data_IF_831187705573
#
_entry.id   IF_831187705573
#
_cell.length_a   1.000
_cell.length_b   1.000
_cell.length_c   1.000
_cell.angle_alpha   90.00
_cell.angle_beta   90.00
_cell.angle_gamma   90.00
#
_symmetry.space_group_name_H-M   'P 1'
#
loop_
_entity.id
_entity.type
_entity.pdbx_description
1 polymer ?
2 non-polymer ?
3 non-polymer ?
4 water ?
#
# COMPACT_ATOMS: atom_id res chain seq x y z
N UNK A 2 1.34 16.17 -11.96
CA UNK A 2 2.62 15.49 -11.65
C UNK A 2 2.58 14.01 -12.02
N UNK A 3 3.75 13.44 -12.32
CA UNK A 3 3.84 11.99 -12.43
C UNK A 3 3.52 11.30 -11.11
N UNK A 4 3.40 12.05 -10.01
CA UNK A 4 3.02 11.55 -8.69
C UNK A 4 1.70 12.14 -8.22
N UNK A 5 0.82 12.48 -9.16
CA UNK A 5 -0.49 13.03 -8.82
C UNK A 5 -1.61 12.20 -9.44
N UNK A 6 -1.29 11.05 -10.03
CA UNK A 6 -2.29 10.26 -10.69
C UNK A 6 -3.25 9.62 -9.71
N UNK A 7 -4.51 9.50 -10.14
CA UNK A 7 -5.52 8.87 -9.31
C UNK A 7 -5.39 7.35 -9.34
N UNK A 8 -6.21 6.70 -8.52
CA UNK A 8 -6.10 5.28 -8.23
C UNK A 8 -7.47 4.71 -7.99
N UNK A 9 -7.73 3.53 -8.56
CA UNK A 9 -8.79 2.62 -8.12
C UNK A 9 -8.14 1.37 -7.55
N UNK A 10 -8.36 1.12 -6.26
CA UNK A 10 -7.71 0.01 -5.58
C UNK A 10 -8.77 -1.01 -5.16
N UNK A 11 -8.56 -2.24 -5.58
CA UNK A 11 -9.33 -3.40 -5.14
C UNK A 11 -8.48 -4.28 -4.26
N UNK A 12 -9.09 -4.89 -3.24
CA UNK A 12 -8.42 -5.94 -2.50
C UNK A 12 -8.38 -7.20 -3.37
N UNK A 13 -7.37 -8.04 -3.09
CA UNK A 13 -7.28 -9.32 -3.77
C UNK A 13 -8.57 -10.13 -3.62
N UNK A 14 -9.13 -10.16 -2.41
CA UNK A 14 -10.33 -10.97 -2.18
C UNK A 14 -11.50 -10.47 -3.03
N UNK A 15 -11.72 -9.16 -3.09
CA UNK A 15 -12.82 -8.63 -3.88
C UNK A 15 -12.55 -8.84 -5.37
N UNK A 16 -11.32 -8.64 -5.80
CA UNK A 16 -11.01 -8.81 -7.21
C UNK A 16 -11.23 -10.25 -7.65
N UNK A 17 -10.84 -11.22 -6.82
CA UNK A 17 -11.05 -12.62 -7.15
C UNK A 17 -12.53 -12.95 -7.28
N UNK A 18 -13.36 -12.43 -6.37
CA UNK A 18 -14.79 -12.68 -6.47
C UNK A 18 -15.37 -12.03 -7.72
N UNK A 19 -14.92 -10.80 -8.02
CA UNK A 19 -15.40 -10.07 -9.19
C UNK A 19 -15.06 -10.82 -10.48
N UNK A 20 -13.80 -11.23 -10.63
CA UNK A 20 -13.38 -11.94 -11.84
C UNK A 20 -14.15 -13.24 -12.02
N UNK A 21 -14.41 -13.95 -10.92
CA UNK A 21 -15.14 -15.21 -11.01
C UNK A 21 -16.56 -14.98 -11.49
N UNK A 22 -17.22 -13.93 -11.00
CA UNK A 22 -18.57 -13.62 -11.45
C UNK A 22 -18.59 -13.14 -12.88
N UNK A 23 -17.62 -12.30 -13.26
CA UNK A 23 -17.64 -11.72 -14.59
C UNK A 23 -17.30 -12.72 -15.68
N UNK A 24 -16.69 -13.85 -15.33
CA UNK A 24 -16.25 -14.84 -16.32
C UNK A 24 -16.72 -16.22 -15.89
N UNK A 25 -18.03 -16.49 -15.99
CA UNK A 25 -18.56 -17.81 -15.62
C UNK A 25 -18.21 -18.91 -16.59
N UNK A 26 -17.83 -18.60 -17.83
CA UNK A 26 -17.43 -19.59 -18.81
C UNK A 26 -18.28 -19.67 -20.06
N UNK A 27 -19.43 -18.97 -20.14
CA UNK A 27 -20.26 -19.02 -21.34
C UNK A 27 -19.90 -17.93 -22.34
N UNK A 28 -18.90 -17.10 -22.06
CA UNK A 28 -18.44 -16.11 -23.02
C UNK A 28 -19.37 -14.95 -23.23
N UNK A 29 -20.36 -14.75 -22.36
CA UNK A 29 -21.28 -13.65 -22.45
C UNK A 29 -20.93 -12.61 -21.39
N UNK A 30 -21.23 -11.35 -21.70
CA UNK A 30 -20.94 -10.29 -20.74
C UNK A 30 -21.72 -10.52 -19.46
N UNK A 31 -21.12 -10.13 -18.35
CA UNK A 31 -21.73 -10.14 -17.04
C UNK A 31 -21.43 -8.80 -16.39
N UNK A 32 -22.11 -8.54 -15.26
CA UNK A 32 -22.05 -7.22 -14.65
C UNK A 32 -21.95 -7.31 -13.12
N UNK A 33 -21.33 -6.29 -12.54
CA UNK A 33 -21.21 -6.16 -11.09
C UNK A 33 -21.02 -4.68 -10.77
N UNK A 34 -21.15 -4.36 -9.48
CA UNK A 34 -21.04 -2.98 -9.01
C UNK A 34 -20.11 -2.93 -7.80
N UNK A 35 -19.11 -2.06 -7.86
CA UNK A 35 -18.19 -1.82 -6.76
C UNK A 35 -18.57 -0.50 -6.10
N UNK A 36 -18.70 -0.52 -4.78
CA UNK A 36 -19.02 0.67 -3.99
C UNK A 36 -17.77 1.03 -3.20
N UNK A 37 -17.30 2.27 -3.33
CA UNK A 37 -15.98 2.65 -2.89
C UNK A 37 -16.02 3.83 -1.92
N UNK A 38 -15.18 3.77 -0.90
CA UNK A 38 -14.80 4.97 -0.20
C UNK A 38 -13.74 5.72 -1.00
N UNK A 39 -13.40 6.91 -0.53
CA UNK A 39 -12.39 7.74 -1.19
C UNK A 39 -11.40 8.28 -0.18
N UNK A 40 -10.17 8.49 -0.64
CA UNK A 40 -9.27 9.39 0.07
C UNK A 40 -8.81 10.43 -0.94
N UNK A 41 -9.01 11.68 -0.59
CA UNK A 41 -8.73 12.82 -1.46
C UNK A 41 -7.55 13.59 -0.87
N UNK A 42 -6.37 13.00 -1.01
CA UNK A 42 -5.15 13.66 -0.63
C UNK A 42 -4.59 14.35 -1.85
N UNK A 43 -3.27 14.32 -2.01
CA UNK A 43 -2.67 14.88 -3.20
C UNK A 43 -3.08 14.16 -4.47
N UNK A 44 -3.64 12.96 -4.32
CA UNK A 44 -4.19 12.21 -5.43
C UNK A 44 -5.52 11.63 -4.96
N UNK A 45 -6.42 11.38 -5.91
CA UNK A 45 -7.69 10.73 -5.58
C UNK A 45 -7.53 9.22 -5.60
N UNK A 46 -7.89 8.57 -4.50
CA UNK A 46 -7.86 7.12 -4.37
C UNK A 46 -9.27 6.63 -4.09
N UNK A 47 -9.77 5.76 -4.95
CA UNK A 47 -11.02 5.06 -4.71
C UNK A 47 -10.70 3.70 -4.10
N UNK A 48 -11.33 3.42 -2.97
CA UNK A 48 -11.04 2.25 -2.15
C UNK A 48 -12.24 1.31 -2.20
N UNK A 49 -12.10 0.21 -2.93
CA UNK A 49 -13.21 -0.72 -3.05
C UNK A 49 -13.61 -1.30 -1.70
N UNK A 50 -14.89 -1.16 -1.36
CA UNK A 50 -15.39 -1.53 -0.05
C UNK A 50 -16.48 -2.58 -0.09
N UNK A 51 -17.44 -2.45 -1.01
CA UNK A 51 -18.53 -3.41 -1.14
C UNK A 51 -18.67 -3.81 -2.59
N UNK A 52 -19.21 -5.01 -2.81
CA UNK A 52 -19.37 -5.57 -4.14
C UNK A 52 -20.77 -6.14 -4.27
N UNK A 53 -21.49 -5.71 -5.31
CA UNK A 53 -22.79 -6.27 -5.66
C UNK A 53 -22.63 -6.97 -6.99
N UNK A 54 -22.90 -8.27 -7.00
CA UNK A 54 -22.90 -9.05 -8.24
C UNK A 54 -24.30 -8.97 -8.84
N UNK A 55 -24.39 -8.62 -10.13
CA UNK A 55 -25.66 -8.59 -10.83
C UNK A 55 -25.92 -9.99 -11.38
N UNK A 56 -26.93 -10.71 -10.88
CA UNK A 56 -27.16 -12.08 -11.36
C UNK A 56 -27.39 -12.11 -12.86
N UNK A 57 -26.88 -13.17 -13.50
CA UNK A 57 -27.02 -13.27 -14.95
C UNK A 57 -28.49 -13.27 -15.35
N UNK A 58 -29.32 -13.97 -14.57
CA UNK A 58 -30.76 -14.10 -14.85
C UNK A 58 -31.47 -12.75 -14.80
N UNK A 59 -30.95 -11.79 -14.05
CA UNK A 59 -31.60 -10.49 -13.89
C UNK A 59 -31.32 -9.53 -15.04
N UNK A 60 -30.48 -9.92 -15.99
CA UNK A 60 -30.13 -9.06 -17.10
C UNK A 60 -30.96 -9.46 -18.31
N UNK A 61 -31.79 -8.53 -18.80
CA UNK A 61 -32.74 -8.84 -19.85
C UNK A 61 -32.05 -9.41 -21.09
N UNK A 62 -30.83 -8.93 -21.37
CA UNK A 62 -30.04 -9.43 -22.48
C UNK A 62 -28.59 -9.58 -22.01
N UNK A 63 -28.00 -10.72 -22.34
CA UNK A 63 -26.57 -10.96 -22.17
C UNK A 63 -26.05 -11.60 -23.44
N UNK A 64 -25.13 -10.92 -24.12
CA UNK A 64 -24.47 -11.47 -25.30
C UNK A 64 -22.97 -11.35 -25.12
N UNK A 65 -22.23 -11.86 -26.12
CA UNK A 65 -20.77 -11.75 -26.09
C UNK A 65 -20.30 -10.30 -26.19
N UNK A 66 -21.17 -9.37 -26.61
CA UNK A 66 -20.73 -7.98 -26.73
C UNK A 66 -21.72 -6.98 -26.17
N UNK A 67 -22.64 -7.40 -25.30
CA UNK A 67 -23.58 -6.45 -24.70
C UNK A 67 -24.16 -7.05 -23.42
N UNK A 68 -24.50 -6.17 -22.48
CA UNK A 68 -25.29 -6.55 -21.31
C UNK A 68 -26.16 -5.37 -20.93
N UNK A 69 -27.42 -5.66 -20.59
CA UNK A 69 -28.38 -4.64 -20.20
C UNK A 69 -28.30 -4.41 -18.69
N UNK A 70 -28.07 -3.15 -18.27
CA UNK A 70 -28.03 -2.80 -16.85
C UNK A 70 -29.44 -2.78 -16.27
N UNK A 71 -29.78 -3.70 -15.37
CA UNK A 71 -31.09 -3.61 -14.72
C UNK A 71 -31.14 -2.41 -13.78
N UNK A 72 -32.15 -1.56 -13.98
CA UNK A 72 -32.21 -0.31 -13.26
C UNK A 72 -32.28 -0.47 -11.76
N UNK A 73 -32.94 -1.53 -11.28
CA UNK A 73 -33.06 -1.68 -9.84
C UNK A 73 -31.72 -2.00 -9.18
N UNK A 74 -30.76 -2.58 -9.90
CA UNK A 74 -29.45 -2.78 -9.28
C UNK A 74 -28.66 -1.48 -9.15
N UNK A 75 -28.84 -0.53 -10.08
CA UNK A 75 -28.35 0.81 -9.83
C UNK A 75 -28.95 1.37 -8.54
N UNK A 76 -30.24 1.14 -8.33
CA UNK A 76 -30.88 1.66 -7.12
C UNK A 76 -30.34 0.99 -5.87
N UNK A 77 -30.13 -0.34 -5.93
CA UNK A 77 -29.49 -1.03 -4.80
C UNK A 77 -28.12 -0.43 -4.51
N UNK A 78 -27.35 -0.11 -5.55
CA UNK A 78 -26.04 0.51 -5.33
C UNK A 78 -26.20 1.89 -4.72
N UNK A 79 -27.17 2.67 -5.19
CA UNK A 79 -27.42 3.99 -4.61
C UNK A 79 -27.77 3.85 -3.13
N UNK A 80 -28.56 2.83 -2.77
CA UNK A 80 -28.97 2.65 -1.39
C UNK A 80 -27.79 2.32 -0.48
N UNK A 81 -26.81 1.57 -0.99
CA UNK A 81 -25.62 1.28 -0.20
C UNK A 81 -24.77 2.53 -0.02
N UNK A 82 -24.62 3.32 -1.08
CA UNK A 82 -23.70 4.45 -1.13
C UNK A 82 -24.22 5.73 -0.49
N UNK A 83 -25.53 5.82 -0.21
CA UNK A 83 -26.13 7.12 0.07
C UNK A 83 -25.62 7.70 1.38
N UNK A 84 -25.52 6.89 2.44
CA UNK A 84 -25.24 7.44 3.77
C UNK A 84 -23.90 8.17 3.80
N UNK A 85 -22.85 7.56 3.26
CA UNK A 85 -21.50 8.12 3.30
C UNK A 85 -21.05 8.66 1.95
N UNK A 86 -22.00 8.91 1.04
CA UNK A 86 -21.72 9.45 -0.30
C UNK A 86 -20.59 8.66 -0.97
N UNK A 87 -20.73 7.35 -0.99
CA UNK A 87 -19.72 6.51 -1.59
C UNK A 87 -19.78 6.59 -3.11
N UNK A 88 -18.65 6.25 -3.74
CA UNK A 88 -18.53 6.21 -5.19
C UNK A 88 -18.97 4.85 -5.72
N UNK A 89 -19.73 4.88 -6.80
CA UNK A 89 -20.29 3.68 -7.41
C UNK A 89 -19.60 3.47 -8.74
N UNK A 90 -19.02 2.29 -8.91
CA UNK A 90 -18.33 1.90 -10.14
C UNK A 90 -19.08 0.74 -10.78
N UNK A 91 -19.62 0.96 -11.98
CA UNK A 91 -20.30 -0.08 -12.74
C UNK A 91 -19.27 -0.84 -13.55
N UNK A 92 -19.27 -2.17 -13.44
CA UNK A 92 -18.24 -3.01 -14.06
C UNK A 92 -18.91 -4.05 -14.94
N UNK A 93 -18.39 -4.24 -16.14
CA UNK A 93 -18.81 -5.37 -16.95
C UNK A 93 -17.59 -5.98 -17.63
N UNK A 94 -17.75 -7.19 -18.09
CA UNK A 94 -16.66 -7.95 -18.67
C UNK A 94 -16.70 -7.85 -20.19
N UNK A 95 -15.54 -8.04 -20.80
CA UNK A 95 -15.37 -8.12 -22.25
C UNK A 95 -14.82 -9.50 -22.62
N UNK A 96 -15.64 -10.54 -22.55
CA UNK A 96 -15.18 -11.86 -23.00
C UNK A 96 -14.85 -11.81 -24.48
N UNK A 97 -13.68 -12.37 -24.83
CA UNK A 97 -13.27 -12.37 -26.22
C UNK A 97 -13.04 -11.00 -26.80
N UNK A 98 -12.92 -9.98 -25.94
CA UNK A 98 -12.74 -8.62 -26.41
C UNK A 98 -11.45 -8.01 -25.91
N UNK A 99 -11.44 -6.69 -25.74
CA UNK A 99 -10.23 -5.97 -25.38
C UNK A 99 -10.59 -4.90 -24.37
N UNK A 100 -9.55 -4.42 -23.69
CA UNK A 100 -9.73 -3.38 -22.69
C UNK A 100 -9.84 -2.02 -23.39
N UNK A 101 -10.94 -1.87 -24.11
CA UNK A 101 -11.31 -0.63 -24.76
C UNK A 101 -12.79 -0.43 -24.49
N UNK A 102 -13.17 0.76 -24.04
CA UNK A 102 -14.57 1.11 -23.95
C UNK A 102 -15.13 1.37 -25.35
N UNK A 103 -16.26 0.74 -25.66
CA UNK A 103 -16.93 0.88 -26.94
C UNK A 103 -17.83 2.11 -26.97
N UNK A 104 -18.31 2.44 -28.17
CA UNK A 104 -19.28 3.52 -28.32
C UNK A 104 -20.55 3.22 -27.52
N UNK A 105 -20.97 1.95 -27.50
CA UNK A 105 -22.10 1.54 -26.67
C UNK A 105 -21.82 1.80 -25.21
N UNK A 106 -20.61 1.50 -24.75
CA UNK A 106 -20.24 1.76 -23.37
C UNK A 106 -20.31 3.25 -23.04
N UNK A 107 -19.78 4.08 -23.95
CA UNK A 107 -19.84 5.53 -23.76
C UNK A 107 -21.27 6.01 -23.66
N UNK A 108 -22.14 5.53 -24.55
CA UNK A 108 -23.52 6.02 -24.56
C UNK A 108 -24.29 5.50 -23.36
N UNK A 109 -24.03 4.25 -22.95
CA UNK A 109 -24.62 3.73 -21.72
C UNK A 109 -24.22 4.58 -20.52
N UNK A 110 -22.91 4.81 -20.36
CA UNK A 110 -22.42 5.64 -19.26
C UNK A 110 -23.11 7.00 -19.22
N UNK A 111 -23.33 7.62 -20.38
CA UNK A 111 -23.97 8.93 -20.38
C UNK A 111 -25.29 8.88 -19.63
N UNK A 112 -26.04 7.79 -19.78
CA UNK A 112 -27.32 7.62 -19.09
C UNK A 112 -27.13 7.19 -17.64
N UNK A 113 -26.38 6.11 -17.40
CA UNK A 113 -26.33 5.56 -16.04
C UNK A 113 -25.59 6.49 -15.07
N UNK A 114 -24.56 7.20 -15.56
CA UNK A 114 -23.81 8.06 -14.65
C UNK A 114 -24.65 9.24 -14.17
N UNK A 115 -25.58 9.75 -15.00
CA UNK A 115 -26.50 10.78 -14.54
C UNK A 115 -27.45 10.24 -13.48
N UNK A 116 -27.97 9.02 -13.65
CA UNK A 116 -28.80 8.41 -12.63
C UNK A 116 -28.04 8.24 -11.32
N UNK A 117 -26.78 7.81 -11.39
CA UNK A 117 -26.02 7.58 -10.17
C UNK A 117 -25.78 8.90 -9.44
N UNK A 118 -25.43 9.95 -10.17
CA UNK A 118 -25.19 11.24 -9.53
C UNK A 118 -26.46 11.83 -8.94
N UNK A 119 -27.59 11.66 -9.63
CA UNK A 119 -28.85 12.12 -9.06
C UNK A 119 -29.16 11.41 -7.75
N UNK A 120 -28.76 10.15 -7.62
CA UNK A 120 -28.95 9.39 -6.41
C UNK A 120 -27.96 9.72 -5.31
N UNK A 121 -26.69 9.90 -5.68
CA UNK A 121 -25.61 10.15 -4.73
C UNK A 121 -24.70 11.23 -5.30
N UNK A 122 -24.59 12.36 -4.60
CA UNK A 122 -23.74 13.48 -5.01
C UNK A 122 -22.31 13.09 -4.70
N UNK A 123 -21.65 12.47 -5.67
CA UNK A 123 -20.30 11.96 -5.53
C UNK A 123 -19.73 11.64 -6.91
N UNK A 124 -18.41 11.47 -6.96
CA UNK A 124 -17.76 10.91 -8.15
C UNK A 124 -18.20 9.47 -8.32
N UNK A 125 -18.55 9.10 -9.55
CA UNK A 125 -18.91 7.72 -9.89
C UNK A 125 -18.10 7.32 -11.11
N UNK A 126 -18.28 6.09 -11.56
CA UNK A 126 -17.50 5.70 -12.73
C UNK A 126 -17.90 4.34 -13.26
N UNK A 127 -17.15 3.90 -14.26
CA UNK A 127 -17.36 2.60 -14.89
C UNK A 127 -16.02 1.95 -15.18
N UNK A 128 -16.06 0.63 -15.33
CA UNK A 128 -14.84 -0.14 -15.53
C UNK A 128 -15.18 -1.37 -16.37
N UNK A 129 -14.13 -1.94 -16.95
CA UNK A 129 -14.23 -3.14 -17.76
C UNK A 129 -13.09 -4.06 -17.33
N UNK A 130 -13.30 -5.36 -17.51
CA UNK A 130 -12.35 -6.40 -17.15
C UNK A 130 -12.29 -7.40 -18.29
N UNK A 131 -11.09 -7.90 -18.58
CA UNK A 131 -10.93 -9.04 -19.46
C UNK A 131 -10.61 -10.28 -18.62
N UNK A 132 -10.58 -11.44 -19.28
CA UNK A 132 -10.58 -12.72 -18.58
C UNK A 132 -9.39 -12.87 -17.65
N UNK A 133 -8.26 -12.28 -18.02
CA UNK A 133 -7.04 -12.32 -17.22
C UNK A 133 -7.20 -11.64 -15.87
N UNK A 134 -8.22 -10.82 -15.69
CA UNK A 134 -8.39 -10.02 -14.50
C UNK A 134 -8.01 -8.57 -14.66
N UNK A 135 -7.29 -8.23 -15.73
CA UNK A 135 -6.88 -6.85 -15.93
C UNK A 135 -8.10 -5.96 -16.16
N UNK A 136 -8.00 -4.71 -15.69
CA UNK A 136 -9.11 -3.75 -15.72
C UNK A 136 -8.68 -2.38 -16.27
N UNK A 137 -9.65 -1.67 -16.82
CA UNK A 137 -9.57 -0.24 -17.07
C UNK A 137 -10.76 0.43 -16.40
N UNK A 138 -10.61 1.70 -16.02
CA UNK A 138 -11.72 2.40 -15.40
C UNK A 138 -11.66 3.89 -15.74
N UNK A 139 -12.82 4.54 -15.61
CA UNK A 139 -12.91 5.97 -15.80
C UNK A 139 -13.97 6.54 -14.88
N UNK A 140 -13.84 7.83 -14.60
CA UNK A 140 -14.64 8.52 -13.60
C UNK A 140 -15.45 9.63 -14.22
N UNK A 141 -16.58 9.92 -13.59
CA UNK A 141 -17.54 10.91 -14.02
C UNK A 141 -17.83 11.81 -12.84
N UNK A 142 -17.69 13.12 -13.03
CA UNK A 142 -18.03 14.11 -12.02
C UNK A 142 -19.32 14.81 -12.41
N UNK A 143 -20.17 15.04 -11.41
CA UNK A 143 -21.49 15.62 -11.63
C UNK A 143 -22.24 14.88 -12.72
N UNK A 144 -21.94 13.58 -12.87
CA UNK A 144 -22.62 12.75 -13.85
C UNK A 144 -22.10 12.83 -15.27
N UNK A 145 -21.00 13.55 -15.52
CA UNK A 145 -20.44 13.76 -16.86
C UNK A 145 -18.96 13.38 -16.87
N UNK A 146 -18.49 12.84 -18.00
CA UNK A 146 -17.13 12.31 -18.05
C UNK A 146 -16.13 13.33 -17.56
N UNK A 147 -15.22 12.88 -16.70
CA UNK A 147 -14.14 13.72 -16.22
C UNK A 147 -12.79 13.19 -16.67
N UNK A 148 -12.45 11.95 -16.32
CA UNK A 148 -11.09 11.51 -16.58
C UNK A 148 -11.00 10.00 -16.41
N UNK A 149 -10.08 9.42 -17.17
CA UNK A 149 -9.72 8.04 -16.97
C UNK A 149 -9.03 7.86 -15.61
N UNK A 150 -9.07 6.64 -15.12
CA UNK A 150 -8.29 6.25 -13.96
C UNK A 150 -6.90 5.89 -14.44
N UNK A 151 -5.89 6.59 -13.92
CA UNK A 151 -4.51 6.32 -14.35
C UNK A 151 -4.08 4.91 -13.97
N UNK A 152 -4.45 4.45 -12.78
CA UNK A 152 -3.98 3.16 -12.26
C UNK A 152 -5.12 2.42 -11.56
N UNK A 153 -5.41 1.21 -12.03
CA UNK A 153 -6.19 0.24 -11.27
C UNK A 153 -5.21 -0.76 -10.71
N UNK A 154 -5.29 -1.06 -9.43
CA UNK A 154 -4.27 -1.88 -8.80
C UNK A 154 -4.88 -2.83 -7.77
N UNK A 155 -4.28 -4.01 -7.70
CA UNK A 155 -4.55 -5.01 -6.67
C UNK A 155 -3.20 -5.43 -6.09
N UNK A 156 -3.01 -5.20 -4.79
CA UNK A 156 -1.82 -5.71 -4.10
C UNK A 156 -2.22 -7.02 -3.44
N UNK A 157 -1.96 -8.11 -4.14
CA UNK A 157 -2.16 -9.45 -3.66
C UNK A 157 -0.85 -10.02 -3.16
N UNK A 158 -0.72 -11.33 -3.28
CA UNK A 158 0.60 -11.93 -3.10
C UNK A 158 1.56 -11.38 -4.17
N UNK A 159 1.09 -11.30 -5.41
CA UNK A 159 1.72 -10.50 -6.45
C UNK A 159 1.01 -9.14 -6.47
N UNK A 160 1.75 -8.09 -6.86
CA UNK A 160 1.20 -6.74 -6.95
C UNK A 160 0.95 -6.41 -8.41
N UNK A 161 -0.28 -6.03 -8.73
CA UNK A 161 -0.71 -5.80 -10.11
C UNK A 161 -0.95 -4.31 -10.34
N UNK A 162 -0.31 -3.78 -11.38
CA UNK A 162 -0.45 -2.38 -11.76
C UNK A 162 -0.97 -2.35 -13.20
N UNK A 163 -2.21 -1.91 -13.37
CA UNK A 163 -2.85 -1.84 -14.69
C UNK A 163 -3.00 -0.37 -15.05
N UNK A 164 -2.18 0.08 -16.00
CA UNK A 164 -2.04 1.50 -16.32
C UNK A 164 -2.96 1.88 -17.48
N UNK A 165 -3.60 3.05 -17.35
CA UNK A 165 -4.29 3.69 -18.46
C UNK A 165 -3.39 3.71 -19.69
N UNK A 166 -3.97 3.35 -20.84
CA UNK A 166 -3.20 3.17 -22.08
C UNK A 166 -2.65 4.48 -22.63
N UNK A 167 -1.42 4.40 -23.13
CA UNK A 167 -0.72 5.49 -23.79
C UNK A 167 -0.19 5.01 -25.14
N UNK A 168 0.21 5.98 -25.96
CA UNK A 168 0.77 5.65 -27.27
C UNK A 168 2.09 4.90 -27.15
N UNK A 169 2.79 5.09 -26.05
CA UNK A 169 4.07 4.44 -25.82
C UNK A 169 3.87 2.98 -25.39
N UNK A 170 4.94 2.19 -25.58
CA UNK A 170 4.92 0.80 -25.13
C UNK A 170 4.78 0.73 -23.62
N UNK A 171 3.97 -0.23 -23.16
CA UNK A 171 3.63 -0.35 -21.74
C UNK A 171 3.63 -1.81 -21.32
N UNK A 172 4.56 -2.61 -21.83
CA UNK A 172 4.64 -4.00 -21.42
C UNK A 172 5.05 -4.09 -19.95
N UNK A 173 4.62 -5.16 -19.28
CA UNK A 173 5.01 -5.35 -17.90
C UNK A 173 6.53 -5.55 -17.85
N UNK A 174 7.25 -4.81 -17.04
CA UNK A 174 8.71 -4.96 -17.04
C UNK A 174 9.15 -6.18 -16.25
N UNK A 175 10.34 -6.59 -16.57
CA UNK A 175 11.05 -7.68 -15.92
C UNK A 175 11.82 -7.10 -14.73
N UNK A 176 11.98 -7.90 -13.69
CA UNK A 176 12.69 -7.41 -12.52
C UNK A 176 14.10 -6.96 -12.93
N UNK A 177 14.57 -5.91 -12.28
CA UNK A 177 15.95 -5.44 -12.41
C UNK A 177 16.26 -4.84 -13.78
N UNK A 178 15.25 -4.44 -14.56
CA UNK A 178 15.44 -3.77 -15.84
C UNK A 178 14.97 -2.32 -15.75
N UNK A 179 14.87 -1.67 -16.92
CA UNK A 179 14.49 -0.26 -17.06
C UNK A 179 12.98 -0.06 -17.10
N UNK A 180 12.23 -1.04 -17.57
CA UNK A 180 10.80 -0.96 -17.41
C UNK A 180 10.42 -0.89 -15.94
N UNK A 181 11.23 -1.51 -15.07
CA UNK A 181 10.96 -1.43 -13.64
C UNK A 181 10.96 0.03 -13.20
N UNK A 182 11.97 0.77 -13.65
CA UNK A 182 12.08 2.17 -13.31
C UNK A 182 10.89 2.95 -13.83
N UNK A 183 10.38 2.58 -15.01
CA UNK A 183 9.21 3.26 -15.56
C UNK A 183 8.00 3.11 -14.66
N UNK A 184 7.79 1.91 -14.10
CA UNK A 184 6.70 1.68 -13.16
C UNK A 184 6.91 2.51 -11.89
N UNK A 185 8.11 2.42 -11.33
CA UNK A 185 8.39 3.09 -10.06
C UNK A 185 8.25 4.60 -10.18
N UNK A 186 8.56 5.15 -11.35
CA UNK A 186 8.51 6.61 -11.52
C UNK A 186 7.10 7.16 -11.33
N UNK A 187 6.07 6.33 -11.46
CA UNK A 187 4.70 6.77 -11.28
C UNK A 187 4.16 6.47 -9.89
N UNK A 188 4.95 5.83 -9.03
CA UNK A 188 4.53 5.44 -7.70
C UNK A 188 5.06 6.38 -6.62
N UNK A 189 4.35 6.39 -5.48
CA UNK A 189 4.75 7.08 -4.27
C UNK A 189 5.09 6.05 -3.19
N UNK A 190 6.29 6.18 -2.61
CA UNK A 190 6.68 5.32 -1.49
C UNK A 190 6.72 6.15 -0.20
N UNK A 191 6.26 5.58 0.90
CA UNK A 191 6.38 6.21 2.21
C UNK A 191 7.38 5.42 3.04
N UNK A 192 8.41 6.11 3.54
CA UNK A 192 9.41 5.53 4.44
C UNK A 192 9.07 6.00 5.85
N UNK A 193 8.60 5.09 6.70
CA UNK A 193 8.29 5.42 8.09
C UNK A 193 9.53 5.09 8.92
N UNK A 194 10.25 6.14 9.33
CA UNK A 194 11.48 6.00 10.06
C UNK A 194 12.70 6.11 9.15
N UNK A 195 13.49 7.18 9.30
CA UNK A 195 14.72 7.33 8.53
C UNK A 195 15.82 6.82 9.45
N UNK A 196 15.75 5.53 9.74
CA UNK A 196 16.44 4.84 10.81
C UNK A 196 17.66 4.12 10.25
N UNK A 197 18.29 3.27 11.07
CA UNK A 197 19.35 2.42 10.56
C UNK A 197 18.89 1.64 9.34
N UNK A 198 17.71 1.03 9.41
CA UNK A 198 17.15 0.34 8.26
C UNK A 198 16.45 1.31 7.30
N UNK A 199 15.73 2.29 7.84
CA UNK A 199 14.92 3.14 6.99
C UNK A 199 15.73 4.03 6.05
N UNK A 200 16.89 4.50 6.51
CA UNK A 200 17.73 5.29 5.60
C UNK A 200 18.25 4.44 4.44
N UNK A 201 18.39 3.13 4.64
CA UNK A 201 18.85 2.25 3.59
C UNK A 201 17.71 1.91 2.65
N UNK A 202 16.52 1.66 3.21
CA UNK A 202 15.34 1.52 2.37
C UNK A 202 15.16 2.77 1.50
N UNK A 203 15.23 3.95 2.13
CA UNK A 203 15.01 5.20 1.41
C UNK A 203 16.05 5.40 0.30
N UNK A 204 17.31 5.05 0.57
CA UNK A 204 18.36 5.15 -0.43
C UNK A 204 18.03 4.29 -1.64
N UNK A 205 17.57 3.06 -1.40
CA UNK A 205 17.28 2.17 -2.51
C UNK A 205 16.08 2.67 -3.31
N UNK A 206 15.02 3.06 -2.61
CA UNK A 206 13.83 3.59 -3.26
C UNK A 206 14.18 4.81 -4.12
N UNK A 207 15.05 5.69 -3.61
CA UNK A 207 15.50 6.83 -4.40
C UNK A 207 16.23 6.38 -5.67
N UNK A 208 17.25 5.52 -5.52
CA UNK A 208 18.06 5.17 -6.67
C UNK A 208 17.35 4.22 -7.62
N UNK A 209 16.29 3.55 -7.16
CA UNK A 209 15.47 2.73 -8.04
C UNK A 209 14.49 3.56 -8.88
N UNK A 210 14.35 4.85 -8.61
CA UNK A 210 13.59 5.73 -9.46
C UNK A 210 12.16 5.98 -9.04
N UNK A 211 11.82 5.81 -7.77
CA UNK A 211 10.45 6.11 -7.35
C UNK A 211 10.16 7.59 -7.57
N UNK A 212 8.92 7.88 -7.96
CA UNK A 212 8.58 9.23 -8.40
C UNK A 212 8.33 10.21 -7.27
N UNK A 213 7.93 9.70 -6.11
CA UNK A 213 7.69 10.53 -4.93
C UNK A 213 8.05 9.69 -3.71
N UNK A 214 8.75 10.29 -2.75
CA UNK A 214 9.25 9.57 -1.59
C UNK A 214 8.90 10.39 -0.35
N UNK A 215 7.94 9.90 0.41
CA UNK A 215 7.60 10.50 1.70
C UNK A 215 8.55 9.98 2.78
N UNK A 216 9.04 10.88 3.62
CA UNK A 216 9.97 10.54 4.70
C UNK A 216 9.35 11.01 6.01
N UNK A 217 9.10 10.07 6.93
CA UNK A 217 8.36 10.37 8.16
C UNK A 217 9.22 10.05 9.36
N UNK A 218 9.63 11.07 10.12
CA UNK A 218 10.49 10.88 11.27
C UNK A 218 10.65 12.21 12.00
N UNK A 219 10.64 12.14 13.34
CA UNK A 219 10.84 13.30 14.19
C UNK A 219 12.24 13.36 14.79
N UNK A 220 13.07 12.36 14.51
CA UNK A 220 14.39 12.26 15.14
C UNK A 220 15.43 13.04 14.35
N UNK A 221 16.60 13.22 14.97
CA UNK A 221 17.68 14.04 14.45
C UNK A 221 18.94 13.23 14.29
N UNK A 222 19.83 13.73 13.43
CA UNK A 222 21.17 13.17 13.33
C UNK A 222 21.95 13.53 14.58
N UNK A 223 22.63 12.54 15.15
CA UNK A 223 23.51 12.74 16.30
C UNK A 223 24.80 11.99 16.02
N UNK A 224 25.85 12.29 16.79
CA UNK A 224 27.11 11.58 16.58
C UNK A 224 26.90 10.07 16.67
N UNK A 225 26.02 9.64 17.56
CA UNK A 225 25.78 8.21 17.73
C UNK A 225 25.12 7.59 16.51
N UNK A 226 24.50 8.41 15.62
CA UNK A 226 23.80 8.00 14.39
C UNK A 226 24.74 7.83 13.19
N UNK A 227 25.95 8.38 13.26
CA UNK A 227 26.82 8.48 12.10
C UNK A 227 27.35 7.13 11.64
N UNK A 228 27.36 6.14 12.51
CA UNK A 228 27.79 4.81 12.06
C UNK A 228 26.71 4.08 11.29
N UNK A 229 25.53 4.69 11.05
CA UNK A 229 24.40 3.95 10.49
C UNK A 229 23.55 4.68 9.45
N UNK A 230 23.34 6.00 9.53
CA UNK A 230 22.35 6.66 8.71
C UNK A 230 23.00 7.08 7.38
N UNK A 231 22.55 6.48 6.27
CA UNK A 231 23.14 6.82 4.97
C UNK A 231 22.93 8.30 4.68
N UNK A 232 23.96 8.92 4.08
CA UNK A 232 24.09 10.30 3.62
C UNK A 232 24.37 11.26 4.77
N UNK A 233 24.30 10.83 6.02
CA UNK A 233 24.55 11.73 7.13
C UNK A 233 26.03 12.05 7.25
N UNK A 234 26.31 13.26 7.74
CA UNK A 234 27.66 13.78 7.88
C UNK A 234 27.90 14.24 9.31
N UNK A 235 29.18 14.35 9.67
CA UNK A 235 29.52 14.94 10.97
C UNK A 235 28.90 16.31 11.13
N UNK A 236 28.97 17.15 10.09
CA UNK A 236 28.35 18.46 10.18
C UNK A 236 26.86 18.35 10.51
N UNK A 237 26.16 17.38 9.90
CA UNK A 237 24.76 17.15 10.22
C UNK A 237 24.56 16.90 11.70
N UNK A 238 25.44 16.08 12.31
CA UNK A 238 25.32 15.76 13.73
C UNK A 238 25.57 16.97 14.60
N UNK A 239 26.54 17.81 14.21
CA UNK A 239 26.90 18.96 15.02
C UNK A 239 25.79 20.00 15.08
N UNK A 240 24.88 19.99 14.11
CA UNK A 240 23.74 20.89 14.12
C UNK A 240 22.43 20.15 14.44
N UNK A 241 22.52 18.88 14.84
CA UNK A 241 21.34 18.09 15.19
C UNK A 241 20.28 18.18 14.12
N UNK A 242 20.70 17.97 12.88
CA UNK A 242 19.82 18.15 11.73
C UNK A 242 18.71 17.11 11.72
N UNK A 243 17.46 17.51 11.51
CA UNK A 243 16.39 16.52 11.37
C UNK A 243 16.70 15.51 10.27
N UNK A 244 16.50 14.23 10.60
CA UNK A 244 16.74 13.16 9.64
C UNK A 244 15.98 13.35 8.35
N UNK A 245 14.71 13.77 8.41
CA UNK A 245 13.94 13.84 7.17
C UNK A 245 14.45 14.96 6.27
N UNK A 246 14.91 16.06 6.86
CA UNK A 246 15.42 17.16 6.06
C UNK A 246 16.77 16.81 5.45
N UNK A 247 17.64 16.16 6.23
CA UNK A 247 18.90 15.65 5.70
C UNK A 247 18.65 14.74 4.50
N UNK A 248 17.75 13.78 4.66
CA UNK A 248 17.60 12.79 3.59
C UNK A 248 16.85 13.36 2.39
N UNK A 249 15.89 14.26 2.61
CA UNK A 249 15.23 14.93 1.48
C UNK A 249 16.25 15.66 0.61
N UNK A 250 17.20 16.36 1.24
CA UNK A 250 18.21 17.08 0.47
C UNK A 250 19.12 16.11 -0.27
N UNK A 251 19.51 15.00 0.38
CA UNK A 251 20.30 13.98 -0.33
C UNK A 251 19.56 13.49 -1.57
N UNK A 252 18.26 13.20 -1.44
CA UNK A 252 17.51 12.69 -2.57
C UNK A 252 17.47 13.72 -3.68
N UNK A 253 17.31 15.00 -3.31
CA UNK A 253 17.31 16.05 -4.31
C UNK A 253 18.61 16.08 -5.10
N UNK A 254 19.74 15.89 -4.41
CA UNK A 254 21.04 15.91 -5.08
C UNK A 254 21.25 14.65 -5.93
N UNK A 255 20.82 13.50 -5.41
CA UNK A 255 20.95 12.25 -6.14
C UNK A 255 20.13 12.29 -7.42
N UNK A 256 18.87 12.70 -7.32
CA UNK A 256 17.94 12.57 -8.42
C UNK A 256 17.88 13.82 -9.28
N UNK A 257 18.41 14.94 -8.82
CA UNK A 257 18.34 16.17 -9.59
C UNK A 257 16.98 16.82 -9.60
N UNK A 258 16.09 16.41 -8.69
CA UNK A 258 14.71 16.85 -8.66
C UNK A 258 14.25 16.73 -7.22
N UNK A 259 13.40 17.66 -6.78
CA UNK A 259 12.92 17.66 -5.40
C UNK A 259 11.68 16.79 -5.31
N UNK A 260 11.89 15.48 -5.23
CA UNK A 260 10.81 14.51 -5.27
C UNK A 260 10.49 13.91 -3.90
N UNK A 261 11.20 14.33 -2.86
CA UNK A 261 10.93 13.82 -1.53
C UNK A 261 10.02 14.80 -0.80
N UNK A 262 9.26 14.27 0.15
CA UNK A 262 8.32 15.05 0.95
C UNK A 262 8.68 14.77 2.41
N UNK A 263 9.48 15.63 3.04
CA UNK A 263 9.89 15.35 4.43
C UNK A 263 8.82 15.77 5.42
N UNK A 264 8.42 14.84 6.27
CA UNK A 264 7.43 15.11 7.31
C UNK A 264 8.18 14.99 8.63
N UNK A 265 8.49 16.12 9.25
CA UNK A 265 9.22 16.13 10.52
C UNK A 265 8.20 15.97 11.65
N UNK A 266 7.85 14.71 11.92
CA UNK A 266 6.84 14.38 12.92
C UNK A 266 6.89 12.89 13.15
N UNK A 267 6.31 12.45 14.27
CA UNK A 267 6.14 11.03 14.50
C UNK A 267 5.02 10.48 13.62
N UNK A 268 5.10 9.18 13.32
CA UNK A 268 4.03 8.54 12.55
C UNK A 268 2.73 8.61 13.31
N UNK A 269 2.77 8.80 14.63
CA UNK A 269 1.57 8.91 15.46
C UNK A 269 1.11 10.37 15.50
N UNK A 270 0.65 10.86 14.35
CA UNK A 270 0.16 12.22 14.20
C UNK A 270 -0.77 12.27 13.00
N UNK A 271 -1.74 13.18 13.05
CA UNK A 271 -2.60 13.39 11.89
C UNK A 271 -1.78 13.76 10.67
N UNK A 272 -0.81 14.66 10.82
CA UNK A 272 0.03 15.07 9.70
C UNK A 272 0.65 13.86 8.99
N UNK A 273 1.30 12.97 9.74
CA UNK A 273 2.01 11.85 9.14
C UNK A 273 1.05 10.85 8.51
N UNK A 274 -0.05 10.56 9.20
CA UNK A 274 -1.01 9.56 8.73
C UNK A 274 -1.63 10.02 7.40
N UNK A 275 -2.10 11.26 7.37
CA UNK A 275 -2.74 11.77 6.16
C UNK A 275 -1.76 11.87 4.99
N UNK A 276 -0.48 12.14 5.27
CA UNK A 276 0.53 12.10 4.21
C UNK A 276 0.76 10.67 3.73
N UNK A 277 0.98 9.74 4.65
CA UNK A 277 1.26 8.36 4.29
C UNK A 277 0.11 7.73 3.51
N UNK A 278 -1.12 8.13 3.80
CA UNK A 278 -2.27 7.52 3.17
C UNK A 278 -2.27 7.74 1.66
N UNK A 279 -1.53 8.75 1.19
CA UNK A 279 -1.35 9.00 -0.24
C UNK A 279 -0.45 7.98 -0.93
N UNK A 280 0.31 7.19 -0.19
CA UNK A 280 1.35 6.41 -0.82
C UNK A 280 0.80 5.16 -1.48
N UNK A 281 1.59 4.65 -2.44
CA UNK A 281 1.33 3.35 -3.06
C UNK A 281 2.01 2.19 -2.35
N UNK A 282 2.99 2.46 -1.49
CA UNK A 282 3.62 1.40 -0.69
C UNK A 282 4.17 2.03 0.57
N UNK A 283 4.00 1.32 1.70
CA UNK A 283 4.54 1.73 2.99
C UNK A 283 5.73 0.83 3.34
N UNK A 284 6.82 1.45 3.77
CA UNK A 284 7.94 0.73 4.37
C UNK A 284 8.04 1.19 5.83
N UNK A 285 7.76 0.30 6.77
CA UNK A 285 7.83 0.62 8.18
C UNK A 285 9.17 0.18 8.75
N UNK A 286 9.96 1.15 9.23
CA UNK A 286 11.33 0.94 9.66
C UNK A 286 11.57 1.50 11.06
N UNK A 287 10.50 1.72 11.83
CA UNK A 287 10.61 2.26 13.19
C UNK A 287 10.45 1.11 14.16
N UNK A 288 11.38 1.01 15.10
CA UNK A 288 11.42 -0.13 16.02
C UNK A 288 10.69 0.21 17.33
N UNK A 289 9.38 0.50 17.19
CA UNK A 289 8.46 0.59 18.30
C UNK A 289 7.19 -0.17 17.94
N UNK A 290 6.56 -0.72 18.97
CA UNK A 290 5.29 -1.41 18.77
C UNK A 290 4.21 -0.45 18.29
N UNK A 291 4.20 0.77 18.84
CA UNK A 291 3.23 1.79 18.45
C UNK A 291 3.31 2.10 16.95
N UNK A 292 4.53 2.34 16.45
CA UNK A 292 4.68 2.71 15.05
C UNK A 292 4.25 1.57 14.14
N UNK A 293 4.56 0.34 14.51
CA UNK A 293 4.16 -0.75 13.66
C UNK A 293 2.64 -0.89 13.65
N UNK A 294 1.98 -0.57 14.76
CA UNK A 294 0.51 -0.63 14.78
C UNK A 294 -0.09 0.46 13.91
N UNK A 295 0.47 1.67 13.96
CA UNK A 295 -0.05 2.76 13.12
C UNK A 295 0.11 2.39 11.65
N UNK A 296 1.30 1.92 11.27
CA UNK A 296 1.52 1.49 9.90
C UNK A 296 0.53 0.40 9.49
N UNK A 297 0.31 -0.57 10.38
CA UNK A 297 -0.67 -1.62 10.13
C UNK A 297 -2.05 -1.02 9.84
N UNK A 298 -2.47 -0.05 10.65
CA UNK A 298 -3.81 0.50 10.46
C UNK A 298 -3.88 1.37 9.20
N UNK A 299 -2.82 2.09 8.86
CA UNK A 299 -2.82 2.86 7.62
C UNK A 299 -2.99 1.93 6.44
N UNK A 300 -2.24 0.82 6.45
CA UNK A 300 -2.23 -0.10 5.32
C UNK A 300 -3.61 -0.70 5.09
N UNK A 301 -4.31 -1.11 6.16
CA UNK A 301 -5.65 -1.65 6.02
C UNK A 301 -6.65 -0.57 5.62
N UNK A 302 -6.57 0.60 6.26
CA UNK A 302 -7.59 1.61 6.07
C UNK A 302 -7.56 2.18 4.65
N UNK A 303 -6.37 2.35 4.09
CA UNK A 303 -6.20 2.99 2.79
C UNK A 303 -5.74 2.01 1.72
N UNK A 304 -5.78 0.70 1.98
CA UNK A 304 -5.49 -0.32 0.98
C UNK A 304 -4.11 -0.12 0.33
N UNK A 305 -3.10 -0.10 1.19
CA UNK A 305 -1.71 0.14 0.77
C UNK A 305 -0.90 -1.09 1.16
N UNK A 306 -0.13 -1.68 0.25
CA UNK A 306 0.78 -2.76 0.67
C UNK A 306 1.83 -2.24 1.63
N UNK A 307 2.20 -3.07 2.59
CA UNK A 307 3.09 -2.70 3.68
C UNK A 307 4.22 -3.70 3.77
N UNK A 308 5.44 -3.19 3.85
CA UNK A 308 6.63 -3.99 4.15
C UNK A 308 7.19 -3.50 5.47
N UNK A 309 7.27 -4.38 6.44
CA UNK A 309 7.72 -4.06 7.79
C UNK A 309 9.03 -4.80 8.02
N UNK A 310 10.05 -4.09 8.48
CA UNK A 310 11.37 -4.68 8.68
C UNK A 310 11.89 -4.34 10.06
N UNK A 311 12.53 -5.32 10.70
CA UNK A 311 13.20 -5.10 11.97
C UNK A 311 14.40 -6.02 12.10
N UNK A 312 15.35 -5.58 12.92
CA UNK A 312 16.51 -6.41 13.26
C UNK A 312 16.73 -6.37 14.77
N UNK A 313 17.44 -7.38 15.28
CA UNK A 313 17.71 -7.47 16.71
C UNK A 313 19.07 -8.13 16.95
N UNK A 314 19.76 -7.66 17.99
CA UNK A 314 20.95 -8.34 18.49
C UNK A 314 20.80 -8.54 19.99
N UNK A 315 20.05 -9.54 20.44
CA UNK A 315 19.98 -9.78 21.88
C UNK A 315 21.34 -10.23 22.40
N UNK A 316 21.67 -9.78 23.60
CA UNK A 316 22.91 -10.18 24.26
C UNK A 316 22.58 -10.83 25.59
N UNK A 317 23.57 -11.56 26.13
CA UNK A 317 23.50 -12.12 27.48
C UNK A 317 24.90 -12.15 28.06
N UNK A 318 24.98 -12.26 29.39
CA UNK A 318 26.26 -12.32 30.07
C UNK A 318 26.57 -13.79 30.33
N UNK A 319 27.71 -14.24 29.81
CA UNK A 319 28.15 -15.60 30.05
C UNK A 319 28.95 -15.66 31.34
N UNK A 320 28.65 -16.60 32.24
CA UNK A 320 29.44 -16.67 33.49
C UNK A 320 30.94 -16.71 33.26
N UNK A 321 31.40 -17.45 32.25
CA UNK A 321 32.83 -17.63 32.04
C UNK A 321 33.44 -16.60 31.10
N UNK A 322 32.69 -16.13 30.10
CA UNK A 322 33.24 -15.28 29.05
C UNK A 322 32.83 -13.82 29.13
N UNK A 323 31.79 -13.49 29.89
CA UNK A 323 31.26 -12.14 29.90
C UNK A 323 30.12 -11.97 28.92
N UNK A 324 29.80 -10.72 28.62
CA UNK A 324 28.69 -10.44 27.72
C UNK A 324 28.95 -11.05 26.36
N UNK A 325 27.92 -11.68 25.80
CA UNK A 325 28.00 -12.41 24.55
C UNK A 325 26.80 -12.05 23.69
N UNK A 326 27.00 -12.11 22.37
CA UNK A 326 25.86 -12.04 21.47
C UNK A 326 25.03 -13.30 21.64
N UNK A 327 23.72 -13.13 21.79
CA UNK A 327 22.82 -14.27 21.87
C UNK A 327 22.38 -14.73 20.48
N UNK A 328 22.08 -13.79 19.61
CA UNK A 328 21.63 -14.02 18.26
C UNK A 328 21.73 -12.70 17.52
N UNK A 329 21.68 -12.77 16.20
CA UNK A 329 21.74 -11.61 15.32
C UNK A 329 20.68 -11.91 14.26
N UNK A 330 19.56 -11.18 14.29
CA UNK A 330 18.39 -11.58 13.52
C UNK A 330 17.77 -10.43 12.74
N UNK A 331 16.99 -10.83 11.72
CA UNK A 331 16.19 -9.90 10.96
C UNK A 331 14.85 -10.52 10.62
N UNK A 332 13.89 -9.64 10.32
CA UNK A 332 12.52 -10.00 10.03
C UNK A 332 12.00 -9.07 8.96
N UNK A 333 11.35 -9.63 7.94
CA UNK A 333 10.66 -8.87 6.92
C UNK A 333 9.24 -9.42 6.80
N UNK A 334 8.26 -8.56 6.98
CA UNK A 334 6.85 -8.93 6.85
C UNK A 334 6.19 -8.16 5.73
N UNK A 335 5.56 -8.89 4.79
CA UNK A 335 4.76 -8.29 3.73
C UNK A 335 3.28 -8.45 4.09
N UNK A 336 2.56 -7.33 4.09
CA UNK A 336 1.14 -7.28 4.42
C UNK A 336 0.39 -6.70 3.23
N UNK A 337 -0.52 -7.50 2.66
CA UNK A 337 -1.40 -7.14 1.56
C UNK A 337 -2.77 -6.78 2.10
N UNK A 338 -3.47 -5.79 1.52
CA UNK A 338 -4.78 -5.41 2.04
C UNK A 338 -5.79 -6.55 2.03
N UNK A 339 -6.34 -6.84 3.20
CA UNK A 339 -7.25 -7.96 3.35
C UNK A 339 -6.57 -9.27 3.69
N UNK A 340 -5.23 -9.33 3.59
CA UNK A 340 -4.49 -10.46 4.08
C UNK A 340 -4.18 -10.30 5.55
N UNK A 341 -3.50 -11.30 6.12
CA UNK A 341 -3.14 -11.23 7.53
C UNK A 341 -2.30 -10.00 7.81
N UNK A 342 -2.48 -9.44 9.00
CA UNK A 342 -1.89 -8.17 9.39
C UNK A 342 -0.68 -8.38 10.31
N UNK A 343 0.00 -7.28 10.62
CA UNK A 343 1.04 -7.34 11.65
C UNK A 343 0.44 -7.71 13.01
N UNK A 344 -0.77 -7.23 13.29
CA UNK A 344 -1.45 -7.65 14.52
C UNK A 344 -1.69 -9.17 14.51
N UNK A 345 -2.19 -9.71 13.40
CA UNK A 345 -2.43 -11.15 13.33
C UNK A 345 -1.16 -11.93 13.64
N UNK A 346 -0.02 -11.45 13.15
CA UNK A 346 1.28 -12.09 13.30
C UNK A 346 1.93 -11.82 14.64
N UNK A 347 1.24 -11.13 15.54
CA UNK A 347 1.76 -10.80 16.86
C UNK A 347 3.04 -9.96 16.80
N UNK A 348 3.25 -9.18 15.74
CA UNK A 348 4.39 -8.26 15.70
C UNK A 348 4.25 -7.21 16.80
N UNK A 349 3.02 -6.86 17.13
CA UNK A 349 2.69 -6.07 18.31
C UNK A 349 1.43 -6.67 18.90
N UNK A 350 1.16 -6.33 20.16
CA UNK A 350 -0.05 -6.69 20.88
C UNK A 350 -0.48 -5.49 21.69
N UNK A 351 -1.74 -5.43 22.11
CA UNK A 351 -2.16 -4.35 23.02
C UNK A 351 -1.26 -4.25 24.24
N UNK A 352 -0.91 -5.40 24.84
CA UNK A 352 -0.08 -5.39 26.04
C UNK A 352 1.30 -4.84 25.73
N UNK A 353 1.89 -5.20 24.59
CA UNK A 353 3.22 -4.72 24.28
C UNK A 353 3.21 -3.21 24.07
N UNK A 354 2.15 -2.69 23.44
CA UNK A 354 2.06 -1.24 23.26
C UNK A 354 1.85 -0.56 24.60
N UNK A 355 1.00 -1.13 25.45
CA UNK A 355 0.77 -0.57 26.78
C UNK A 355 2.08 -0.50 27.58
N UNK A 356 2.81 -1.62 27.64
CA UNK A 356 4.05 -1.64 28.42
C UNK A 356 5.08 -0.68 27.85
N UNK A 357 5.14 -0.58 26.51
CA UNK A 357 6.10 0.29 25.87
C UNK A 357 5.84 1.76 26.19
N UNK A 358 4.57 2.15 26.29
CA UNK A 358 4.25 3.53 26.63
C UNK A 358 4.54 3.82 28.09
N UNK A 359 4.29 2.86 28.97
CA UNK A 359 4.61 3.05 30.37
C UNK A 359 6.11 3.20 30.57
N UNK A 360 6.89 2.33 29.91
CA UNK A 360 8.35 2.41 30.02
C UNK A 360 8.88 3.74 29.49
N UNK A 361 8.26 4.27 28.45
CA UNK A 361 8.67 5.56 27.91
C UNK A 361 8.43 6.68 28.91
N UNK A 362 7.34 6.60 29.67
CA UNK A 362 7.08 7.58 30.72
C UNK A 362 8.04 7.39 31.89
N UNK A 363 8.36 6.13 32.22
CA UNK A 363 9.36 5.86 33.26
C UNK A 363 10.72 6.43 32.85
N UNK A 364 11.12 6.19 31.60
CA UNK A 364 12.39 6.73 31.11
C UNK A 364 12.35 8.26 31.10
N UNK A 365 11.19 8.83 30.75
CA UNK A 365 11.06 10.29 30.71
C UNK A 365 11.26 10.89 32.09
N UNK A 366 10.58 10.33 33.10
CA UNK A 366 10.67 10.87 34.46
C UNK A 366 12.06 10.69 35.04
N UNK A 367 12.68 9.54 34.81
CA UNK A 367 14.03 9.29 35.32
C UNK A 367 15.00 10.32 34.77
N UNK A 368 14.97 10.55 33.46
CA UNK A 368 15.83 11.55 32.83
C UNK A 368 15.51 12.94 33.37
N UNK A 379 22.05 -5.62 22.44
CA UNK A 379 22.86 -4.41 22.39
C UNK A 379 23.54 -4.31 21.02
N UNK A 380 23.08 -3.35 20.22
CA UNK A 380 23.37 -3.31 18.79
C UNK A 380 23.94 -1.95 18.36
N UNK A 381 25.04 -1.52 18.99
CA UNK A 381 25.51 -0.15 18.73
C UNK A 381 25.99 0.11 17.30
N UNK A 382 26.90 -0.72 16.75
CA UNK A 382 27.41 -0.53 15.38
C UNK A 382 26.91 -1.66 14.48
N UNK A 383 25.86 -1.38 13.71
CA UNK A 383 25.14 -2.45 13.06
C UNK A 383 24.73 -2.17 11.62
N UNK A 384 25.53 -1.39 10.89
CA UNK A 384 25.11 -1.05 9.52
C UNK A 384 25.04 -2.31 8.64
N UNK A 385 25.92 -3.28 8.88
CA UNK A 385 25.91 -4.48 8.04
C UNK A 385 24.60 -5.25 8.17
N UNK A 386 24.13 -5.43 9.41
CA UNK A 386 22.84 -6.08 9.64
C UNK A 386 21.69 -5.25 9.09
N UNK A 387 21.71 -3.95 9.33
CA UNK A 387 20.66 -3.08 8.81
C UNK A 387 20.58 -3.18 7.29
N UNK A 388 21.74 -3.24 6.63
CA UNK A 388 21.78 -3.34 5.16
C UNK A 388 21.31 -4.71 4.69
N UNK A 389 21.69 -5.77 5.41
CA UNK A 389 21.23 -7.10 5.05
C UNK A 389 19.71 -7.19 5.10
N UNK A 390 19.09 -6.56 6.10
CA UNK A 390 17.63 -6.61 6.23
C UNK A 390 16.95 -5.65 5.25
N UNK A 391 17.48 -4.43 5.11
CA UNK A 391 16.85 -3.43 4.26
C UNK A 391 16.92 -3.81 2.78
N UNK A 392 18.01 -4.46 2.36
CA UNK A 392 18.12 -4.92 0.98
C UNK A 392 17.09 -6.02 0.71
N UNK A 393 16.91 -6.94 1.66
CA UNK A 393 15.89 -7.98 1.48
C UNK A 393 14.49 -7.36 1.45
N UNK A 394 14.27 -6.30 2.22
CA UNK A 394 12.97 -5.68 2.30
C UNK A 394 12.56 -5.04 0.98
N UNK A 395 13.48 -4.30 0.36
CA UNK A 395 13.15 -3.69 -0.92
C UNK A 395 13.11 -4.72 -2.04
N UNK A 396 13.97 -5.73 -1.98
CA UNK A 396 13.91 -6.83 -2.95
C UNK A 396 12.55 -7.52 -2.89
N UNK A 397 11.96 -7.63 -1.70
CA UNK A 397 10.65 -8.26 -1.56
C UNK A 397 9.59 -7.50 -2.36
N UNK A 398 9.68 -6.18 -2.37
CA UNK A 398 8.76 -5.39 -3.17
C UNK A 398 8.98 -5.64 -4.65
N UNK A 399 10.24 -5.66 -5.09
CA UNK A 399 10.54 -5.98 -6.48
C UNK A 399 9.99 -7.34 -6.86
N UNK A 400 10.16 -8.35 -5.99
CA UNK A 400 9.73 -9.71 -6.32
C UNK A 400 8.23 -9.81 -6.47
N UNK A 401 7.49 -8.99 -5.75
CA UNK A 401 6.04 -9.04 -5.84
C UNK A 401 5.50 -8.21 -7.00
N UNK A 402 6.18 -7.12 -7.37
CA UNK A 402 5.78 -6.36 -8.55
C UNK A 402 6.17 -7.07 -9.84
N UNK A 403 7.34 -7.71 -9.88
CA UNK A 403 7.90 -8.29 -11.10
C UNK A 403 8.43 -9.68 -10.78
N UNK A 404 7.55 -10.67 -10.70
CA UNK A 404 7.94 -11.96 -10.09
C UNK A 404 9.10 -12.59 -10.82
N UNK A 405 10.07 -13.06 -10.04
CA UNK A 405 11.26 -13.70 -10.59
C UNK A 405 11.68 -14.93 -9.81
N UNK A 406 11.03 -15.23 -8.68
CA UNK A 406 11.40 -16.40 -7.88
C UNK A 406 10.84 -17.69 -8.48
N UNK A 407 11.45 -18.80 -8.08
CA UNK A 407 11.06 -20.12 -8.53
C UNK A 407 9.90 -20.70 -7.75
N UNK A 408 9.33 -19.94 -6.82
CA UNK A 408 8.22 -20.33 -5.98
C UNK A 408 7.24 -19.16 -5.88
N UNK A 409 5.98 -19.44 -5.57
CA UNK A 409 5.00 -18.35 -5.42
C UNK A 409 5.38 -17.39 -4.32
N UNK A 410 5.14 -16.10 -4.58
CA UNK A 410 5.46 -15.08 -3.58
C UNK A 410 4.74 -15.31 -2.26
N UNK A 411 3.58 -15.97 -2.27
CA UNK A 411 2.85 -16.16 -1.03
C UNK A 411 3.65 -16.98 0.00
N UNK A 412 4.64 -17.77 -0.46
CA UNK A 412 5.45 -18.57 0.46
C UNK A 412 6.36 -17.72 1.34
N UNK A 413 6.64 -16.48 0.92
CA UNK A 413 7.60 -15.59 1.56
C UNK A 413 6.92 -14.41 2.22
N UNK A 414 5.72 -14.65 2.74
CA UNK A 414 4.94 -13.58 3.37
C UNK A 414 5.67 -13.06 4.61
N UNK A 415 6.28 -13.97 5.39
CA UNK A 415 7.19 -13.59 6.46
C UNK A 415 8.54 -14.23 6.20
N UNK A 416 9.59 -13.48 6.45
CA UNK A 416 10.97 -13.94 6.37
C UNK A 416 11.68 -13.66 7.69
N UNK A 417 12.36 -14.68 8.22
CA UNK A 417 13.18 -14.57 9.41
C UNK A 417 14.56 -15.10 9.08
N UNK A 418 15.61 -14.34 9.41
CA UNK A 418 16.95 -14.85 9.24
C UNK A 418 17.75 -14.62 10.52
N UNK A 419 18.69 -15.53 10.75
CA UNK A 419 19.69 -15.37 11.80
C UNK A 419 21.07 -15.47 11.17
N UNK A 420 21.89 -14.44 11.41
CA UNK A 420 23.27 -14.49 10.98
C UNK A 420 24.15 -15.27 11.93
N UNK A 421 23.71 -15.50 13.18
CA UNK A 421 24.46 -16.32 14.11
C UNK A 421 24.22 -17.81 13.86
N UNK A 422 22.96 -18.20 13.66
CA UNK A 422 22.62 -19.58 13.39
C UNK A 422 22.63 -19.95 11.92
N UNK A 423 22.85 -18.94 11.08
CA UNK A 423 23.00 -19.12 9.64
C UNK A 423 21.82 -19.90 9.11
N UNK A 424 20.62 -19.40 9.39
CA UNK A 424 19.36 -20.00 8.98
C UNK A 424 18.45 -18.89 8.48
N UNK A 425 17.59 -19.22 7.53
CA UNK A 425 16.59 -18.29 7.04
C UNK A 425 15.33 -19.09 6.75
N UNK A 426 14.20 -18.64 7.31
CA UNK A 426 12.94 -19.37 7.29
C UNK A 426 11.84 -18.48 6.74
N UNK A 427 10.85 -19.11 6.09
CA UNK A 427 9.77 -18.37 5.45
C UNK A 427 8.44 -18.92 5.94
N UNK A 428 7.47 -18.03 6.12
CA UNK A 428 6.13 -18.38 6.54
C UNK A 428 5.15 -17.97 5.45
N UNK A 429 4.31 -18.91 5.04
CA UNK A 429 3.30 -18.69 4.01
C UNK A 429 2.09 -17.99 4.60
N UNK A 430 1.47 -17.12 3.79
CA UNK A 430 0.29 -16.39 4.21
C UNK A 430 -0.80 -17.31 4.72
N UNK A 431 -0.93 -18.50 4.10
CA UNK A 431 -2.04 -19.39 4.44
C UNK A 431 -1.91 -19.99 5.84
N UNK A 432 -0.74 -19.90 6.45
CA UNK A 432 -0.54 -20.46 7.78
C UNK A 432 -0.89 -19.47 8.89
N UNK A 433 -1.26 -18.25 8.55
CA UNK A 433 -1.46 -17.19 9.53
C UNK A 433 -2.95 -16.99 9.78
N UNK A 434 -3.36 -17.09 11.04
CA UNK A 434 -4.76 -16.85 11.41
C UNK A 434 -5.07 -15.38 11.27
N UNK A 435 -6.26 -15.08 10.76
CA UNK A 435 -6.69 -13.72 10.48
C UNK A 435 -7.87 -13.34 11.37
N UNK A 436 -7.73 -12.24 12.07
CA UNK A 436 -8.86 -11.67 12.79
C UNK A 436 -9.76 -10.91 11.81
N UNK A 437 -11.00 -10.68 12.24
CA UNK A 437 -11.87 -9.77 11.50
C UNK A 437 -11.17 -8.43 11.34
N UNK A 438 -11.22 -7.88 10.14
CA UNK A 438 -10.50 -6.65 9.78
C UNK A 438 -11.55 -5.56 9.56
N UNK A 439 -11.93 -4.91 10.65
CA UNK A 439 -13.02 -3.95 10.61
C UNK A 439 -12.63 -2.65 9.89
N UNK A 440 -11.36 -2.32 9.81
CA UNK A 440 -10.97 -1.04 9.23
C UNK A 440 -10.65 -1.12 7.75
N UNK A 441 -10.80 -2.29 7.13
CA UNK A 441 -10.39 -2.43 5.74
C UNK A 441 -11.17 -1.46 4.84
N UNK A 442 -10.44 -0.64 4.10
CA UNK A 442 -10.98 0.29 3.10
C UNK A 442 -11.88 1.37 3.69
N UNK A 443 -11.77 1.67 4.99
CA UNK A 443 -12.60 2.74 5.54
C UNK A 443 -11.97 4.10 5.32
N UNK A 444 -10.72 4.16 4.85
CA UNK A 444 -10.11 5.42 4.54
C UNK A 444 -9.97 6.26 5.79
N UNK A 445 -10.29 7.55 5.66
CA UNK A 445 -10.07 8.53 6.71
C UNK A 445 -11.24 8.74 7.62
N UNK A 446 -12.09 7.74 7.77
CA UNK A 446 -13.23 7.82 8.69
C UNK A 446 -12.74 8.21 10.08
N UNK A 447 -13.48 9.17 10.72
CA UNK A 447 -13.00 9.69 12.00
C UNK A 447 -13.57 8.89 13.17
N UNK A 448 -12.82 8.76 14.27
CA UNK A 448 -11.46 9.26 14.47
C UNK A 448 -10.48 8.47 13.61
N UNK A 449 -9.52 9.19 13.03
CA UNK A 449 -8.55 8.59 12.12
C UNK A 449 -7.91 7.34 12.71
N UNK A 450 -7.92 6.27 11.93
CA UNK A 450 -7.39 4.96 12.28
C UNK A 450 -8.08 4.32 13.48
N UNK A 451 -9.22 4.87 13.91
CA UNK A 451 -9.89 4.40 15.10
C UNK A 451 -9.29 4.88 16.40
N UNK A 452 -8.35 5.81 16.34
CA UNK A 452 -7.61 6.27 17.51
C UNK A 452 -8.06 7.68 17.88
N UNK A 453 -8.77 7.88 19.00
CA UNK A 453 -9.25 9.23 19.33
C UNK A 453 -8.15 10.27 19.43
N UNK A 454 -6.93 9.85 19.77
CA UNK A 454 -5.82 10.80 19.82
C UNK A 454 -5.57 11.45 18.47
N UNK A 455 -5.89 10.76 17.38
CA UNK A 455 -5.74 11.29 16.04
C UNK A 455 -7.04 11.89 15.50
N UNK A 456 -8.04 12.08 16.35
CA UNK A 456 -9.30 12.60 15.89
C UNK A 456 -9.22 14.06 15.50
N UNK A 457 -10.22 14.50 14.74
CA UNK A 457 -10.29 15.89 14.30
C UNK A 457 -11.26 16.68 15.18
X LIG B 1 -18.30 -2.80 -23.03
X LIG C 1 -8.78 -10.59 6.00
#
# INVERSE_FOLDING_TARGET
SNASSGNRLILTQELHTMLQKHLFPGDGKEAAAILICNRYEGGRLKLLAKELILVPYEECKSRTSDFIAWPGNYLEKAIDVAEEKSMSIILIHSHPGGFLVFSDTDDSSDMQTMQSLFQGVDAIHGSAIMIHSGEMRARLYREGKFAENVELVTVAGDDIHYWWDDKTEQQLKPIAFTSGMTDTFQKLTAAIIGVSGTGSIVAEQVARLGFGEILLIDHDHIEKKNLNRILNSTLKDALSHRPKVDMFAEAIRCIRGEDISRPINNTIFSREAVLAAANADVLFCCVDTYLARMIADRIASSFLIPLLDVGVKIPTHVDPDDGRKITDVTGRIDYVKPGGSTLSDRLVYTPELIYRENLNAEEYEEQLERGYITGVEEEAPSVITLNMRAASACVSEFIARCFPFREYPNKRFTRTFFSLAGVEEDYIDESSITQALNTRLAVGGEEPLLGLPELGDK
ZN ZN
NA NA
#
